data_IF_174688559946
#
_entry.id   IF_174688559946
#
_cell.length_a   1.000
_cell.length_b   1.000
_cell.length_c   1.000
_cell.angle_alpha   90.00
_cell.angle_beta   90.00
_cell.angle_gamma   90.00
#
_symmetry.space_group_name_H-M   'P 1'
#
loop_
_entity.id
_entity.type
_entity.pdbx_description
1 polymer ?
#
# COMPACT_ATOMS: atom_id res chain seq x y z
N UNK A 1 -12.45 28.04 14.23
CA UNK A 1 -11.19 27.04 14.18
C UNK A 1 -10.66 26.42 14.94
N UNK A 2 -11.07 25.55 15.24
CA UNK A 2 -10.71 24.34 16.25
C UNK A 2 -9.11 23.75 16.37
N UNK A 3 -8.82 24.81 17.38
CA UNK A 3 -7.25 24.28 18.07
C UNK A 3 -7.14 22.87 18.52
N UNK A 4 -6.60 21.95 17.00
CA UNK A 4 -5.92 20.90 17.51
C UNK A 4 -4.65 20.60 18.42
N UNK A 5 -3.87 21.33 18.70
CA UNK A 5 -2.70 20.69 19.09
C UNK A 5 -2.40 21.69 20.94
N UNK A 6 -2.08 21.08 21.78
CA UNK A 6 -2.15 20.76 22.99
C UNK A 6 -0.79 22.49 22.64
N UNK A 7 -0.77 22.94 23.95
CA UNK A 7 0.16 23.92 24.49
C UNK A 7 1.75 22.90 24.29
N UNK A 8 1.96 22.04 25.03
CA UNK A 8 3.12 20.80 24.72
C UNK A 8 3.09 20.71 23.13
N UNK A 9 2.26 20.16 22.54
CA UNK A 9 2.24 19.93 20.92
C UNK A 9 2.95 21.10 19.81
N UNK A 10 2.45 22.17 20.07
CA UNK A 10 2.95 23.99 19.95
C UNK A 10 4.41 24.13 20.06
N UNK A 11 5.11 23.51 21.45
CA UNK A 11 6.06 23.49 22.05
C UNK A 11 7.24 22.43 21.71
N UNK A 12 6.54 21.34 21.04
CA UNK A 12 7.40 20.30 20.71
C UNK A 12 7.82 20.94 18.59
N UNK A 13 6.66 21.65 18.50
CA UNK A 13 6.22 21.84 16.79
C UNK A 13 7.21 23.23 16.68
N UNK A 14 7.49 23.92 17.73
CA UNK A 14 8.73 25.06 17.32
C UNK A 14 9.95 24.65 18.10
N UNK A 15 10.32 23.80 18.73
CA UNK A 15 11.70 22.74 19.04
C UNK A 15 12.03 22.33 17.86
N UNK A 16 11.38 21.31 17.04
CA UNK A 16 11.66 21.14 15.85
C UNK A 16 11.85 22.13 14.44
N UNK A 17 10.80 23.65 14.49
CA UNK A 17 11.43 24.42 13.72
C UNK A 17 12.34 24.84 14.16
N UNK A 18 13.25 24.78 15.20
CA UNK A 18 14.52 25.36 15.44
C UNK A 18 15.89 24.32 15.70
N UNK A 19 15.54 23.53 15.38
CA UNK A 19 15.95 22.44 14.51
C UNK A 19 16.57 22.68 13.37
N UNK A 20 17.29 23.53 13.15
CA UNK A 20 18.29 24.15 12.22
C UNK A 20 18.38 23.03 11.07
N UNK A 21 17.70 22.48 10.43
CA UNK A 21 17.95 21.45 9.14
C UNK A 21 18.45 22.63 8.42
N UNK A 22 19.95 22.85 8.93
CA UNK A 22 21.01 23.95 8.02
C UNK A 22 21.33 22.80 6.81
N UNK A 23 20.65 23.21 5.98
CA UNK A 23 20.94 22.17 4.64
C UNK A 23 21.71 21.83 4.86
N UNK A 24 21.90 20.49 5.42
CA UNK A 24 22.70 19.50 5.06
C UNK A 24 22.10 18.64 3.18
N UNK A 25 22.85 19.08 2.60
CA UNK A 25 22.16 18.91 1.10
C UNK A 25 23.08 17.16 1.57
N UNK A 26 21.65 16.25 1.66
CA UNK A 26 21.88 14.79 1.84
C UNK A 26 22.50 14.86 0.13
N UNK A 27 23.51 14.93 -0.07
CA UNK A 27 24.26 14.67 -1.14
C UNK A 27 24.52 13.03 -1.43
N UNK A 28 23.07 12.71 -1.57
CA UNK A 28 22.76 11.19 -1.93
C UNK A 28 24.18 10.85 -2.97
N UNK A 29 25.47 10.24 -2.38
CA UNK A 29 26.29 9.72 -2.95
C UNK A 29 25.77 9.29 -4.21
N UNK A 30 26.36 9.53 -5.18
CA UNK A 30 25.86 9.44 -6.47
C UNK A 30 26.57 7.77 -6.75
N UNK A 31 26.45 6.83 -6.00
CA UNK A 31 26.98 5.38 -5.78
C UNK A 31 25.81 4.52 -6.00
N UNK A 32 24.01 5.04 -6.05
CA UNK A 32 23.42 4.24 -5.76
C UNK A 32 23.29 3.64 -7.43
N UNK A 33 23.42 2.35 -8.09
CA UNK A 33 22.53 2.02 -8.88
C UNK A 33 21.38 1.71 -8.19
N UNK A 34 20.49 1.97 -9.49
CA UNK A 34 19.08 1.97 -9.76
C UNK A 34 18.11 0.91 -10.66
N UNK A 35 17.75 -0.48 -9.89
CA UNK A 35 17.07 -1.42 -11.05
C UNK A 35 15.35 -1.19 -10.72
N UNK A 36 15.02 -1.19 -12.35
CA UNK A 36 13.99 -1.28 -12.01
C UNK A 36 13.10 -2.61 -12.19
N UNK A 37 12.13 -3.02 -11.74
CA UNK A 37 11.51 -4.44 -12.36
C UNK A 37 9.78 -3.80 -11.95
N UNK A 38 9.43 -4.11 -13.23
CA UNK A 38 7.88 -4.16 -13.11
C UNK A 38 7.14 -5.54 -12.75
N UNK A 39 5.94 -4.81 -11.55
CA UNK A 39 5.58 -6.38 -10.28
C UNK A 39 4.19 -6.59 -11.41
N UNK A 40 3.40 -5.72 -11.63
CA UNK A 40 2.20 -5.91 -12.45
C UNK A 40 1.77 -4.83 -13.57
N UNK A 41 1.05 -4.93 -14.51
CA UNK A 41 1.10 -4.18 -15.28
C UNK A 41 -0.78 -4.07 -15.51
N UNK A 42 -1.74 -3.32 -16.31
CA UNK A 42 -3.08 -3.08 -16.68
C UNK A 42 -2.99 -4.61 -17.68
N UNK A 43 -4.02 -5.76 -17.63
CA UNK A 43 -4.72 -6.87 -18.19
C UNK A 43 -6.03 -6.45 -19.01
N UNK A 44 -6.87 -7.19 -19.41
CA UNK A 44 -7.67 -7.21 -20.54
C UNK A 44 -9.30 -7.11 -19.22
N UNK A 45 -8.94 -7.29 -18.35
CA UNK A 45 -10.33 -7.07 -17.16
C UNK A 45 -9.71 -6.38 -16.44
N UNK A 46 -8.44 -5.60 -15.85
CA UNK A 46 -8.26 -4.68 -14.99
C UNK A 46 -7.44 -3.69 -15.52
N UNK A 47 -8.09 -2.32 -15.99
CA UNK A 47 -6.97 -1.20 -16.62
C UNK A 47 -6.29 -0.59 -15.52
N UNK A 48 -6.93 -0.50 -14.10
CA UNK A 48 -6.84 0.15 -13.44
C UNK A 48 -6.06 -0.51 -11.96
N UNK A 49 -4.37 -0.63 -11.70
CA UNK A 49 -3.79 -0.79 -10.49
C UNK A 49 -3.45 0.08 -9.22
N UNK A 50 -4.35 0.07 -8.09
CA UNK A 50 -3.72 1.01 -7.07
C UNK A 50 -3.34 0.73 -5.75
N UNK A 51 -2.74 1.88 -4.99
CA UNK A 51 -2.45 1.42 -3.34
C UNK A 51 -1.41 0.15 -2.99
N UNK A 52 -0.23 0.47 -3.98
CA UNK A 52 0.39 -1.17 -3.82
C UNK A 52 1.06 -1.12 -2.19
N UNK A 53 1.66 -2.40 -2.15
CA UNK A 53 2.25 -2.37 -1.11
C UNK A 53 2.99 -3.21 -0.85
N UNK A 54 4.06 -3.53 -0.45
CA UNK A 54 5.20 -4.44 -0.74
C UNK A 54 5.87 -4.88 0.57
N UNK A 55 6.37 -6.21 1.07
CA UNK A 55 6.97 -6.46 2.62
C UNK A 55 8.06 -7.56 2.04
N UNK A 56 9.05 -7.74 2.65
CA UNK A 56 9.90 -9.15 2.34
C UNK A 56 10.33 -9.79 3.62
N UNK A 57 9.54 -11.06 3.96
CA UNK A 57 9.11 -11.99 4.61
C UNK A 57 9.81 -13.37 4.50
N UNK A 58 11.02 -13.93 5.28
CA UNK A 58 11.75 -15.04 5.25
C UNK A 58 12.24 -14.89 3.63
N UNK A 59 12.91 -14.34 3.36
CA UNK A 59 14.03 -14.00 1.75
C UNK A 59 12.61 -13.88 0.59
N UNK A 60 11.13 -13.75 1.15
CA UNK A 60 10.67 -13.56 -0.03
C UNK A 60 9.81 -12.15 -0.22
N UNK A 61 9.78 -11.99 -1.55
CA UNK A 61 8.96 -10.43 -1.13
C UNK A 61 7.76 -10.50 -1.60
N UNK A 62 6.95 -9.97 -1.00
CA UNK A 62 5.42 -9.98 -1.59
C UNK A 62 4.90 -9.01 -2.13
N UNK A 63 4.42 -8.23 -2.78
CA UNK A 63 3.52 -7.11 -3.53
C UNK A 63 2.23 -7.49 -3.74
N UNK A 64 1.43 -6.60 -3.19
CA UNK A 64 -0.43 -6.83 -2.99
C UNK A 64 -0.68 -5.48 -3.90
N UNK A 65 -1.85 -4.86 -4.62
CA UNK A 65 -2.60 -3.89 -4.71
C UNK A 65 -4.18 -4.30 -4.65
N UNK A 66 -4.77 -3.42 -5.48
CA UNK A 66 -6.14 -4.22 -5.34
C UNK A 66 -6.48 -3.22 -6.98
N UNK A 67 -7.11 -4.30 -7.90
CA UNK A 67 -7.49 -3.68 -9.02
C UNK A 67 -8.92 -2.89 -9.54
N UNK A 68 -9.18 -2.39 -10.59
CA UNK A 68 -10.13 -2.24 -10.65
C UNK A 68 -10.57 -2.19 -12.49
N UNK A 69 -11.84 -2.12 -13.19
CA UNK A 69 -11.76 -2.36 -14.42
C UNK A 69 -11.14 -1.32 -15.55
N UNK A 70 -11.77 -0.21 -15.10
CA UNK A 70 -11.23 1.01 -15.94
C UNK A 70 -11.15 2.47 -14.95
N UNK A 71 -11.44 2.33 -13.68
CA UNK A 71 -11.25 3.37 -12.59
C UNK A 71 -11.42 2.90 -11.25
N UNK A 72 -10.96 4.00 -10.41
CA UNK A 72 -10.98 3.67 -8.99
C UNK A 72 -12.48 3.30 -8.39
N UNK A 73 -12.94 2.34 -7.60
CA UNK A 73 -13.54 1.96 -6.93
C UNK A 73 -14.93 1.75 -7.69
N UNK A 74 -14.10 0.72 -9.05
CA UNK A 74 -15.60 1.10 -9.57
C UNK A 74 -15.55 -0.49 -10.42
N UNK A 75 -16.80 -1.00 -10.08
CA UNK A 75 -16.84 -2.72 -10.48
C UNK A 75 -16.29 -3.25 -9.37
N UNK A 76 -16.08 -4.64 -9.36
CA UNK A 76 -15.24 -5.56 -8.44
C UNK A 76 -13.94 -4.78 -7.97
N UNK A 77 -13.34 -4.95 -7.03
CA UNK A 77 -12.10 -4.34 -6.47
C UNK A 77 -11.11 -5.75 -5.80
N UNK A 78 -10.66 -6.45 -6.39
CA UNK A 78 -10.04 -7.80 -6.24
C UNK A 78 -8.92 -7.55 -5.35
N UNK A 79 -8.46 -8.01 -4.09
CA UNK A 79 -7.03 -7.67 -4.12
C UNK A 79 -5.95 -9.01 -4.38
N UNK A 80 -5.23 -8.42 -5.47
CA UNK A 80 -3.76 -9.51 -5.78
C UNK A 80 -2.37 -9.47 -5.54
N UNK A 81 -1.95 -10.08 -5.51
CA UNK A 81 -0.64 -10.41 -4.94
C UNK A 81 0.40 -11.06 -6.20
N UNK A 82 1.27 -10.67 -5.91
CA UNK A 82 2.76 -11.43 -6.45
C UNK A 82 3.86 -11.65 -5.89
N UNK A 83 4.44 -12.81 -5.74
CA UNK A 83 5.89 -12.82 -4.87
C UNK A 83 7.39 -13.14 -5.74
N UNK A 84 8.08 -12.73 -4.89
CA UNK A 84 9.49 -12.91 -5.52
C UNK A 84 10.27 -13.64 -5.11
N UNK A 85 11.01 -14.14 -4.95
CA UNK A 85 12.23 -15.24 -4.13
C UNK A 85 13.81 -14.64 -4.18
N UNK A 86 13.84 -13.84 -6.04
CA UNK A 86 14.93 -13.38 -6.03
C UNK A 86 15.08 -11.90 -6.03
N UNK A 87 14.86 -10.95 -5.04
CA UNK A 87 14.65 -10.20 -4.90
C UNK A 87 14.01 -8.81 -5.60
N UNK A 88 13.10 -9.67 -6.16
CA UNK A 88 12.35 -8.90 -7.23
C UNK A 88 12.51 -8.48 -8.66
N UNK A 89 13.50 -9.75 -9.15
CA UNK A 89 14.54 -9.64 -10.53
C UNK A 89 13.11 -10.04 -11.17
N UNK A 90 12.53 -11.35 -10.59
CA UNK A 90 11.21 -12.30 -11.09
C UNK A 90 10.05 -12.35 -10.22
N UNK A 91 8.88 -12.22 -10.44
CA UNK A 91 7.82 -12.75 -10.03
C UNK A 91 6.76 -13.54 -10.33
N UNK A 92 5.62 -14.26 -9.57
CA UNK A 92 5.29 -15.54 -9.21
C UNK A 92 3.79 -14.85 -10.09
N UNK A 93 3.27 -15.90 -11.02
CA UNK A 93 1.75 -15.41 -11.82
C UNK A 93 0.60 -14.51 -10.45
N UNK A 94 0.02 -14.35 -10.92
CA UNK A 94 -0.63 -13.30 -9.94
C UNK A 94 -2.15 -13.96 -9.16
N UNK A 95 -1.97 -14.04 -8.19
CA UNK A 95 -2.83 -14.75 -7.14
C UNK A 95 -3.65 -13.36 -6.68
N UNK A 96 -4.94 -13.88 -6.35
CA UNK A 96 -6.56 -13.06 -6.21
C UNK A 96 -6.30 -13.34 -4.74
N UNK A 97 -6.36 -12.68 -3.51
CA UNK A 97 -6.40 -12.96 -2.11
C UNK A 97 -7.86 -12.71 -1.72
N UNK A 98 -8.25 -11.74 -1.92
CA UNK A 98 -9.79 -11.51 -1.55
C UNK A 98 -10.80 -11.02 -3.04
N UNK A 99 -12.33 -11.33 -3.58
CA UNK A 99 -12.47 -10.94 -4.64
C UNK A 99 -13.71 -11.07 -3.79
N UNK A 100 -15.06 -9.99 -4.30
CA UNK A 100 -16.38 -10.40 -4.50
C UNK A 100 -17.36 -10.06 -5.58
N UNK A 101 -16.93 -10.90 -7.01
CA UNK A 101 -17.56 -11.12 -7.74
C UNK A 101 -19.11 -10.67 -7.98
N UNK A 102 -19.59 -10.58 -7.08
CA UNK A 102 -20.79 -9.94 -6.60
C UNK A 102 -21.16 -8.12 -7.23
N UNK A 103 -19.65 -7.14 -7.13
CA UNK A 103 -19.09 -6.36 -7.01
C UNK A 103 -20.25 -5.30 -5.60
N UNK A 104 -20.68 -6.05 -5.10
CA UNK A 104 -21.62 -5.70 -3.48
C UNK A 104 -20.20 -5.19 -2.68
N UNK A 105 -19.29 -5.69 -2.70
CA UNK A 105 -17.97 -5.45 -1.73
C UNK A 105 -16.72 -5.22 -2.41
N UNK A 106 -16.32 -3.96 -1.75
CA UNK A 106 -15.46 -3.35 -2.77
C UNK A 106 -14.03 -3.80 -1.88
N UNK A 107 -12.70 -4.23 -1.68
CA UNK A 107 -11.60 -4.23 -0.92
C UNK A 107 -10.82 -3.08 -1.52
N UNK A 108 -9.87 -2.24 -0.61
CA UNK A 108 -9.03 -1.28 -0.33
C UNK A 108 -8.22 -1.14 0.36
N UNK A 109 -7.37 -0.14 0.65
CA UNK A 109 -5.98 -1.10 0.37
C UNK A 109 -5.67 -2.30 1.06
N UNK A 110 -4.58 -3.06 0.38
CA UNK A 110 -3.94 -4.12 1.13
C UNK A 110 -2.60 -3.40 1.37
N UNK A 111 -2.67 -3.96 3.69
CA UNK A 111 -1.40 -3.41 3.79
C UNK A 111 -1.05 -4.87 4.66
N UNK A 112 0.33 -4.88 4.58
CA UNK A 112 0.93 -5.96 4.76
C UNK A 112 1.84 -5.84 6.43
N UNK A 113 1.28 -6.35 7.37
CA UNK A 113 2.12 -6.39 8.73
C UNK A 113 2.88 -7.72 8.87
N UNK A 114 4.29 -7.70 10.32
CA UNK A 114 4.24 -8.88 10.47
C UNK A 114 4.64 -9.42 12.21
N UNK A 115 3.75 -9.54 12.63
CA UNK A 115 3.48 -10.06 14.26
C UNK A 115 4.04 -11.70 14.57
N UNK A 116 4.99 -11.83 15.62
CA UNK A 116 5.20 -12.88 16.02
C UNK A 116 5.71 -14.23 14.84
N UNK A 117 6.33 -13.46 13.98
CA UNK A 117 6.80 -14.28 12.98
C UNK A 117 5.70 -14.88 12.11
N UNK A 118 4.74 -14.16 11.91
CA UNK A 118 3.34 -14.38 11.32
C UNK A 118 3.35 -13.11 10.41
N UNK A 119 3.34 -13.51 9.08
CA UNK A 119 2.81 -12.79 7.81
C UNK A 119 1.29 -12.52 7.97
N UNK A 120 0.98 -11.21 8.13
CA UNK A 120 -0.34 -10.81 7.44
C UNK A 120 -0.61 -9.76 6.98
N UNK A 121 -2.33 -10.11 5.98
CA UNK A 121 -2.44 -8.96 5.25
C UNK A 121 -3.78 -8.73 6.00
N UNK A 122 -3.70 -7.28 5.94
CA UNK A 122 -5.08 -6.20 6.80
C UNK A 122 -5.63 -5.50 5.37
N UNK A 123 -6.77 -5.99 4.94
CA UNK A 123 -7.74 -5.50 3.85
C UNK A 123 -8.60 -4.84 4.39
N UNK A 124 -9.27 -3.52 3.79
CA UNK A 124 -10.32 -2.29 4.00
C UNK A 124 -11.90 -3.30 3.20
N UNK A 125 -12.73 -3.62 3.82
CA UNK A 125 -13.98 -3.72 3.11
C UNK A 125 -15.10 -2.83 3.26
N UNK A 126 -15.37 -1.98 2.08
CA UNK A 126 -16.28 -1.67 1.98
C UNK A 126 -17.65 -1.85 1.44
N UNK A 127 -19.18 -1.54 1.31
CA UNK A 127 -20.02 -2.24 1.28
C UNK A 127 -19.90 -0.84 -0.25
N UNK A 128 -19.96 -0.11 -0.30
CA UNK A 128 -19.64 0.85 -1.51
C UNK A 128 -18.78 1.96 -1.61
N UNK A 129 -18.96 3.01 -2.71
CA UNK A 129 -17.69 3.60 -2.89
C UNK A 129 -18.39 5.38 -1.87
N UNK A 130 -19.48 4.89 -1.83
CA UNK A 130 -20.72 6.39 -1.54
C UNK A 130 -20.99 6.08 0.29
N UNK A 131 -20.14 4.91 0.38
CA UNK A 131 -20.13 3.85 2.23
C UNK A 131 -18.65 4.51 2.76
N UNK A 132 -18.20 5.21 2.64
CA UNK A 132 -16.77 5.15 2.67
C UNK A 132 -16.06 5.43 4.51
N UNK A 133 -17.36 5.56 4.88
CA UNK A 133 -17.44 5.71 6.65
C UNK A 133 -17.81 4.14 7.00
N UNK A 134 -18.34 3.67 7.09
CA UNK A 134 -19.07 2.15 6.75
C UNK A 134 -17.92 1.16 6.33
N UNK A 135 -16.40 1.15 6.88
CA UNK A 135 -15.31 0.21 7.10
C UNK A 135 -14.82 -0.70 7.48
N UNK A 136 -14.89 -1.76 7.13
CA UNK A 136 -14.69 -3.36 8.08
C UNK A 136 -12.95 -3.22 7.64
N UNK A 137 -12.63 -3.74 8.98
CA UNK A 137 -11.19 -4.12 8.88
C UNK A 137 -10.72 -5.77 9.04
N UNK A 138 -10.20 -6.67 8.14
CA UNK A 138 -10.31 -7.84 8.16
C UNK A 138 -8.42 -8.49 8.25
N UNK A 139 -7.54 -9.65 8.62
CA UNK A 139 -6.65 -10.15 8.63
C UNK A 139 -6.98 -11.72 8.28
#
# INVERSE_FOLDING_TARGET
>A
MFDFFSKEDKQLYNMLGHLNMAEKEISLKDNSETEIYEVAGPDDKYAFLHEAAIIEYHGTLFAAWYNCEEKELIGPTPIRQKRSKDGGKTWSDIETIAEDQTGKILFCPPVYGICEDKLYMLINEMVSADHIHALDLYV
#
